data_IF_201577939172
#
_entry.id   IF_201577939172
#
_cell.length_a   1.000
_cell.length_b   1.000
_cell.length_c   1.000
_cell.angle_alpha   90.00
_cell.angle_beta   90.00
_cell.angle_gamma   90.00
#
_symmetry.space_group_name_H-M   'P 1'
#
loop_
_entity.id
_entity.type
_entity.pdbx_description
1 polymer ?
#
# COMPACT_ATOMS: atom_id res chain seq x y z
N UNK A 1 6.02 2.94 34.39
CA UNK A 1 4.91 3.82 35.81
C UNK A 1 3.57 2.88 34.75
N UNK A 2 3.08 2.00 35.80
CA UNK A 2 1.63 1.46 35.39
C UNK A 2 1.08 2.10 36.54
N UNK A 3 -0.42 2.11 36.55
CA UNK A 3 -1.36 2.93 37.15
C UNK A 3 -2.60 3.66 36.53
N UNK A 4 -3.48 4.59 37.25
CA UNK A 4 -4.56 5.40 36.66
C UNK A 4 -4.06 6.51 36.46
N UNK A 5 -4.17 7.27 35.82
CA UNK A 5 -4.53 9.05 35.59
C UNK A 5 -5.93 9.38 35.07
N UNK A 6 -5.97 10.74 36.74
CA UNK A 6 -7.22 10.68 36.65
C UNK A 6 -7.59 12.06 35.78
N UNK A 7 -7.95 12.94 34.88
CA UNK A 7 -7.94 14.40 34.62
C UNK A 7 -9.50 14.15 34.40
N UNK A 8 -9.43 15.89 34.52
CA UNK A 8 -10.82 17.00 34.41
C UNK A 8 -11.07 17.18 33.20
N UNK A 9 -11.76 17.24 32.02
CA UNK A 9 -12.17 16.80 30.71
C UNK A 9 -13.35 18.12 31.07
N UNK A 10 -13.67 18.99 29.66
CA UNK A 10 -14.41 19.45 29.27
C UNK A 10 -14.82 18.95 28.04
N UNK A 11 -16.13 18.20 27.92
CA UNK A 11 -16.29 17.94 26.47
C UNK A 11 -16.91 18.96 25.38
N UNK A 12 -15.53 19.17 24.47
CA UNK A 12 -15.86 19.75 23.36
C UNK A 12 -16.82 19.53 22.24
N UNK A 13 -17.18 18.20 22.18
CA UNK A 13 -17.86 18.20 21.18
C UNK A 13 -18.94 17.08 21.34
N UNK A 14 -19.79 16.45 20.46
CA UNK A 14 -20.64 15.38 20.64
C UNK A 14 -22.46 16.11 21.71
N UNK A 15 -23.03 15.07 22.05
CA UNK A 15 -24.21 15.31 22.59
C UNK A 15 -23.89 15.94 24.24
N UNK A 16 -22.98 16.00 24.76
CA UNK A 16 -22.28 16.17 26.30
C UNK A 16 -21.31 17.36 26.15
N UNK A 17 -21.74 17.93 25.07
CA UNK A 17 -20.57 19.38 24.78
C UNK A 17 -21.25 20.52 26.04
N UNK A 18 -19.98 21.27 26.45
CA UNK A 18 -19.95 21.82 27.80
C UNK A 18 -20.00 21.08 28.85
N UNK A 19 -20.32 19.77 29.13
CA UNK A 19 -20.27 19.15 30.89
C UNK A 19 -18.79 18.83 30.83
N UNK A 20 -18.45 18.99 32.17
CA UNK A 20 -17.24 18.99 33.08
C UNK A 20 -17.36 17.56 33.53
N UNK A 21 -16.34 16.31 32.85
CA UNK A 21 -16.48 15.17 33.97
C UNK A 21 -14.87 14.76 34.07
N UNK A 22 -14.97 13.44 35.26
CA UNK A 22 -13.80 13.12 35.64
C UNK A 22 -13.36 12.18 34.35
N UNK A 23 -12.51 12.20 33.58
CA UNK A 23 -12.03 11.31 32.40
C UNK A 23 -10.45 10.10 33.44
N UNK A 24 -10.71 8.76 32.58
CA UNK A 24 -9.98 8.05 33.29
C UNK A 24 -8.66 7.34 32.14
N UNK A 25 -7.62 7.16 32.11
CA UNK A 25 -6.56 7.33 31.37
C UNK A 25 -5.29 6.19 32.27
N UNK A 26 -5.58 4.55 31.49
CA UNK A 26 -4.67 3.48 32.18
C UNK A 26 -3.50 3.52 31.85
N UNK A 27 -2.73 3.32 32.57
CA UNK A 27 -1.30 3.26 32.37
C UNK A 27 -0.71 1.25 32.35
N UNK A 28 -0.29 0.69 31.44
CA UNK A 28 -0.27 -0.45 31.55
C UNK A 28 1.70 -0.56 31.63
N UNK A 29 2.35 0.34 31.64
CA UNK A 29 3.87 0.37 32.06
C UNK A 29 4.40 -0.13 30.49
N UNK A 30 3.48 0.10 29.51
CA UNK A 30 4.30 -0.21 28.00
C UNK A 30 4.23 1.32 27.77
N UNK A 31 5.68 1.54 26.90
CA UNK A 31 5.69 2.75 25.96
C UNK A 31 5.05 2.71 25.03
N UNK A 32 4.88 1.93 24.51
CA UNK A 32 4.07 1.95 23.20
C UNK A 32 2.70 2.18 23.10
N UNK A 33 2.11 1.89 24.43
CA UNK A 33 0.46 2.10 24.20
C UNK A 33 0.89 3.34 25.33
N UNK A 34 0.93 3.14 26.35
CA UNK A 34 0.39 4.36 27.10
C UNK A 34 0.72 5.83 26.99
N UNK A 35 0.17 6.57 27.15
CA UNK A 35 -0.10 7.44 26.79
C UNK A 35 -0.26 9.10 27.90
N UNK A 36 0.44 10.30 28.37
CA UNK A 36 0.31 10.56 29.38
C UNK A 36 -0.33 12.52 28.49
N UNK A 37 -1.65 12.62 29.64
CA UNK A 37 -1.79 13.77 29.20
C UNK A 37 -1.99 15.07 30.11
N UNK A 38 -1.21 16.34 29.31
CA UNK A 38 -1.32 17.81 30.76
C UNK A 38 -2.37 18.70 30.27
N UNK A 39 -2.46 19.12 31.28
CA UNK A 39 -3.59 20.16 31.25
C UNK A 39 -3.36 21.28 30.14
N UNK A 40 -4.42 21.35 29.24
CA UNK A 40 -4.73 22.06 27.95
C UNK A 40 -4.54 20.88 26.59
N UNK A 41 -4.33 19.54 27.02
CA UNK A 41 -4.24 18.83 26.05
C UNK A 41 -6.11 18.20 25.53
N UNK A 42 -5.57 18.19 24.16
CA UNK A 42 -6.88 17.45 23.77
C UNK A 42 -7.35 16.18 23.51
N UNK A 43 -7.55 15.71 23.99
CA UNK A 43 -8.00 13.67 23.73
C UNK A 43 -9.29 13.39 23.33
N UNK A 44 -9.11 12.51 22.81
CA UNK A 44 -10.35 11.74 22.25
C UNK A 44 -10.89 10.68 23.18
N UNK A 45 -12.11 11.11 23.60
CA UNK A 45 -12.90 10.30 24.81
C UNK A 45 -13.76 9.00 24.23
N UNK A 46 -14.06 8.27 25.30
CA UNK A 46 -15.20 7.42 24.44
C UNK A 46 -16.06 7.67 26.24
N UNK A 47 -17.29 7.98 25.72
CA UNK A 47 -17.91 8.47 26.69
C UNK A 47 -19.15 7.11 27.31
N UNK A 48 -19.10 6.29 28.08
CA UNK A 48 -19.90 5.51 28.39
C UNK A 48 -21.54 5.82 28.87
N UNK A 49 -22.90 6.11 28.82
CA UNK A 49 -23.93 6.70 29.49
C UNK A 49 -24.99 5.80 29.10
N UNK A 50 -25.69 6.05 30.28
CA UNK A 50 -27.32 5.38 30.33
C UNK A 50 -28.11 6.47 30.83
N UNK A 51 -29.58 6.31 29.99
CA UNK A 51 -30.51 7.47 30.32
C UNK A 51 -30.31 8.61 30.20
N UNK A 52 -29.05 9.01 29.30
CA UNK A 52 -28.76 10.42 29.84
C UNK A 52 -27.74 11.30 30.33
N UNK A 53 -27.35 9.87 31.15
CA UNK A 53 -26.51 10.12 32.41
C UNK A 53 -25.06 10.00 31.96
N UNK A 54 -23.85 10.63 32.20
CA UNK A 54 -22.12 9.95 32.00
C UNK A 54 -22.25 9.12 33.47
N UNK A 55 -21.98 7.60 32.64
CA UNK A 55 -21.48 6.93 33.65
C UNK A 55 -20.03 6.66 33.70
N UNK A 56 -19.45 6.51 32.70
CA UNK A 56 -17.67 7.14 32.80
C UNK A 56 -17.06 7.21 31.79
N UNK A 57 -15.70 8.28 31.69
CA UNK A 57 -15.11 8.39 30.52
C UNK A 57 -13.70 7.92 30.73
N UNK A 58 -13.30 7.10 29.60
CA UNK A 58 -12.14 6.75 29.46
C UNK A 58 -11.27 7.63 28.19
N UNK A 59 -10.39 8.25 28.63
CA UNK A 59 -9.54 8.48 27.59
C UNK A 59 -8.72 7.73 26.99
N UNK A 60 -8.87 8.11 25.52
CA UNK A 60 -8.29 6.21 24.33
C UNK A 60 -6.53 7.36 23.61
N UNK A 61 -6.88 8.66 23.14
CA UNK A 61 -5.98 9.16 23.20
C UNK A 61 -5.79 10.49 22.83
N UNK A 62 -4.78 11.08 22.07
CA UNK A 62 -4.49 12.70 21.93
C UNK A 62 -4.99 12.57 20.64
N UNK A 63 -6.24 13.49 20.67
CA UNK A 63 -6.54 14.57 19.36
C UNK A 63 -6.19 14.89 18.94
N UNK A 64 -6.05 14.52 17.60
CA UNK A 64 -4.75 14.84 16.51
C UNK A 64 -4.97 14.63 14.86
N UNK A 65 -6.69 14.58 14.83
CA UNK A 65 -7.49 14.96 13.59
C UNK A 65 -7.06 16.20 12.96
N UNK A 66 -7.04 17.52 13.70
CA UNK A 66 -6.46 18.68 12.94
C UNK A 66 -5.79 18.90 12.39
N UNK A 67 -4.51 18.24 12.91
CA UNK A 67 -3.06 18.56 12.39
C UNK A 67 -3.12 17.36 11.25
N UNK A 68 -3.60 16.00 11.69
CA UNK A 68 -3.38 15.10 10.40
C UNK A 68 -4.07 15.32 9.16
N UNK A 69 -5.29 16.50 8.94
CA UNK A 69 -6.22 17.36 8.29
C UNK A 69 -5.61 18.07 8.02
N UNK A 70 -4.97 19.03 8.30
CA UNK A 70 -4.16 20.12 8.12
C UNK A 70 -2.99 19.45 6.93
N UNK A 71 -2.26 18.42 7.49
CA UNK A 71 -1.36 17.62 6.45
C UNK A 71 -1.75 17.78 5.46
N UNK A 72 -3.35 16.41 5.29
CA UNK A 72 -3.33 16.07 3.99
C UNK A 72 -4.09 17.14 3.00
N UNK A 73 -4.49 18.49 3.75
CA UNK A 73 -5.00 19.82 3.17
C UNK A 73 -3.71 20.18 2.25
N UNK A 74 -2.55 20.24 3.21
CA UNK A 74 -1.47 20.66 2.12
C UNK A 74 -0.22 19.65 1.56
N UNK A 75 -0.86 18.46 1.47
CA UNK A 75 0.02 17.80 0.85
C UNK A 75 -1.33 17.92 -1.14
N UNK A 76 -2.54 18.27 -0.68
CA UNK A 76 -3.44 17.93 -1.53
C UNK A 76 -3.06 19.75 -2.39
N UNK A 77 -3.28 20.36 -1.62
CA UNK A 77 -3.19 21.82 -2.26
C UNK A 77 -2.10 22.05 -2.90
N UNK A 78 -0.44 21.40 -2.41
CA UNK A 78 0.35 21.28 -3.42
C UNK A 78 0.39 20.10 -4.17
N UNK A 79 -0.20 18.84 -4.35
CA UNK A 79 -0.38 18.43 -5.47
C UNK A 79 -0.86 18.98 -6.61
N UNK A 80 -2.05 19.61 -6.38
CA UNK A 80 -2.94 20.26 -6.89
C UNK A 80 -2.09 21.75 -7.81
N UNK A 81 -1.03 22.37 -6.96
CA UNK A 81 -0.92 23.45 -8.00
C UNK A 81 0.50 22.84 -8.50
N UNK A 82 1.28 21.92 -8.49
CA UNK A 82 2.41 21.48 -9.36
C UNK A 82 2.21 20.70 -10.44
N UNK A 83 0.80 19.67 -9.98
CA UNK A 83 -0.10 18.64 -11.46
C UNK A 83 -0.98 18.85 -12.04
N UNK A 84 -1.37 20.17 -11.62
CA UNK A 84 -3.04 20.50 -12.24
C UNK A 84 -3.81 19.67 -12.09
N UNK A 85 -4.35 19.17 -13.46
CA UNK A 85 -5.53 18.27 -13.58
C UNK A 85 -5.01 16.88 -13.52
N UNK A 86 -3.78 16.50 -13.91
CA UNK A 86 -2.85 15.35 -13.44
C UNK A 86 -3.14 15.22 -12.14
N UNK A 87 -3.00 16.25 -10.79
CA UNK A 87 -2.58 16.24 -9.86
C UNK A 87 -3.94 15.70 -8.99
N UNK A 88 -5.13 16.09 -10.03
CA UNK A 88 -6.41 15.95 -9.02
C UNK A 88 -6.91 14.28 -9.48
N UNK A 89 -6.85 13.88 -10.64
CA UNK A 89 -6.58 12.51 -10.58
C UNK A 89 -6.03 12.00 -9.87
N UNK A 90 -5.01 12.28 -9.65
CA UNK A 90 -3.75 11.51 -8.38
C UNK A 90 -4.51 11.56 -7.27
N UNK A 91 -5.31 12.57 -6.70
CA UNK A 91 -6.30 12.45 -5.48
C UNK A 91 -7.21 11.82 -5.74
N UNK A 92 -7.76 11.72 -6.53
CA UNK A 92 -9.01 10.82 -7.10
C UNK A 92 -8.62 9.02 -6.74
N UNK A 93 -7.37 9.44 -6.89
CA UNK A 93 -7.14 7.39 -7.03
C UNK A 93 -6.20 7.17 -5.91
N UNK A 94 -6.38 8.40 -4.96
CA UNK A 94 -5.75 7.95 -4.04
C UNK A 94 -6.75 7.66 -3.11
N UNK A 95 -7.73 8.62 -3.06
CA UNK A 95 -8.92 8.17 -2.05
C UNK A 95 -9.85 7.11 -2.81
N UNK A 96 -9.74 6.67 -3.48
CA UNK A 96 -10.54 5.41 -4.36
C UNK A 96 -9.49 4.28 -3.60
N UNK A 97 -8.43 4.30 -3.35
CA UNK A 97 -7.48 3.52 -2.97
C UNK A 97 -7.84 3.03 -1.59
N UNK A 98 -7.87 4.38 -0.35
CA UNK A 98 -8.25 3.97 0.63
C UNK A 98 -9.68 3.55 0.93
N UNK A 99 -10.91 4.04 0.04
CA UNK A 99 -11.84 3.51 -0.18
C UNK A 99 -12.52 1.66 -0.10
N UNK A 100 -11.53 1.18 -1.32
CA UNK A 100 -11.70 0.08 -1.54
C UNK A 100 -10.67 -0.80 -0.28
N UNK A 101 -9.64 -0.03 0.32
CA UNK A 101 -8.87 -1.24 1.30
C UNK A 101 -9.93 -1.03 2.64
N UNK A 102 -10.43 0.17 3.17
CA UNK A 102 -11.11 0.85 4.28
C UNK A 102 -12.90 -0.07 3.67
N UNK A 103 -13.51 -0.09 2.92
CA UNK A 103 -14.85 -0.61 2.23
C UNK A 103 -15.00 -1.61 2.02
N UNK A 104 -14.25 -2.49 0.93
CA UNK A 104 -13.83 -3.76 0.53
C UNK A 104 -13.10 -4.78 0.98
N UNK A 105 -11.48 -4.27 1.07
CA UNK A 105 -10.56 -5.18 1.32
C UNK A 105 -10.89 -5.77 2.65
N UNK A 106 -10.90 -4.99 3.65
CA UNK A 106 -11.04 -5.48 4.95
C UNK A 106 -12.14 -5.56 5.49
N UNK A 107 -13.28 -5.52 5.42
CA UNK A 107 -14.25 -6.13 5.69
C UNK A 107 -14.75 -7.39 4.84
N UNK A 108 -14.15 -7.59 3.52
CA UNK A 108 -13.92 -9.17 2.96
C UNK A 108 -13.08 -9.73 4.15
N UNK A 109 -11.89 -9.44 4.20
CA UNK A 109 -11.00 -10.22 5.06
C UNK A 109 -11.96 -10.33 6.42
N UNK A 110 -12.62 -9.92 7.21
CA UNK A 110 -13.14 -9.63 8.60
C UNK A 110 -14.18 -10.95 8.53
N UNK A 111 -14.94 -10.65 7.28
CA UNK A 111 -16.01 -12.06 6.71
C UNK A 111 -15.76 -13.49 6.35
N UNK A 112 -14.06 -13.37 6.78
CA UNK A 112 -13.79 -14.83 6.38
C UNK A 112 -13.44 -14.83 5.20
N UNK A 113 -13.45 -14.25 3.93
CA UNK A 113 -13.04 -14.69 2.65
C UNK A 113 -11.59 -14.61 2.39
N UNK A 114 -11.83 -15.67 1.34
CA UNK A 114 -10.04 -16.24 1.03
C UNK A 114 -9.25 -14.72 1.10
N UNK A 115 -8.29 -14.51 1.98
CA UNK A 115 -7.53 -13.48 1.47
C UNK A 115 -6.29 -12.73 0.36
N UNK A 116 -6.10 -14.10 -0.56
CA UNK A 116 -5.33 -14.10 -1.45
C UNK A 116 -6.79 -13.90 -2.97
N UNK A 117 -7.34 -14.05 -2.81
CA UNK A 117 -8.24 -14.11 -4.18
C UNK A 117 -8.99 -12.60 -3.91
N UNK A 118 -9.88 -12.20 -3.10
CA UNK A 118 -10.28 -11.41 -2.44
C UNK A 118 -8.85 -10.17 -2.58
N UNK A 119 -7.42 -10.38 -2.56
CA UNK A 119 -6.46 -8.80 -2.71
C UNK A 119 -5.94 -8.94 -3.91
N UNK A 120 -5.99 -10.25 -4.44
CA UNK A 120 -6.16 -10.35 -6.11
C UNK A 120 -6.85 -9.65 -6.73
N UNK A 121 -8.09 -9.38 -6.52
CA UNK A 121 -9.40 -8.81 -7.40
C UNK A 121 -9.24 -7.64 -6.95
N UNK A 122 -9.20 -6.59 -5.56
CA UNK A 122 -8.73 -5.71 -5.60
C UNK A 122 -7.80 -4.53 -5.89
N UNK A 123 -6.60 -5.66 -5.85
CA UNK A 123 -5.19 -4.67 -6.29
C UNK A 123 -5.84 -4.98 -8.48
N UNK A 124 -6.19 -5.81 -8.69
CA UNK A 124 -6.15 -5.64 -10.13
C UNK A 124 -7.15 -4.75 -10.46
N UNK A 125 -8.18 -4.23 -9.82
CA UNK A 125 -9.66 -3.50 -10.03
C UNK A 125 -8.96 -2.27 -9.68
N UNK A 126 -7.77 -1.77 -8.58
CA UNK A 126 -7.40 -0.54 -8.17
C UNK A 126 -6.40 -0.60 -9.52
N UNK A 127 -5.77 -1.27 -10.19
CA UNK A 127 -4.38 -1.10 -10.86
C UNK A 127 -5.09 -0.84 -12.26
N UNK A 128 -6.62 -1.10 -12.69
CA UNK A 128 -7.21 -1.01 -13.58
C UNK A 128 -7.64 0.60 -13.53
N UNK A 129 -8.43 0.80 -12.21
CA UNK A 129 -9.06 1.79 -11.92
C UNK A 129 -7.62 3.49 -12.23
N UNK A 130 -6.82 3.13 -11.17
CA UNK A 130 -5.51 3.81 -11.39
C UNK A 130 -5.05 4.24 -12.88
N UNK A 131 -5.23 2.99 -13.70
CA UNK A 131 -3.81 3.23 -15.01
C UNK A 131 -4.90 4.29 -16.09
N UNK A 132 -6.43 3.86 -16.09
CA UNK A 132 -7.08 4.15 -16.50
C UNK A 132 -8.07 5.97 -16.51
N UNK A 133 -7.33 6.17 -15.15
CA UNK A 133 -7.63 7.81 -14.53
C UNK A 133 -6.27 9.01 -15.49
N UNK A 134 -5.44 7.93 -15.65
CA UNK A 134 -3.74 8.20 -15.96
C UNK A 134 -4.11 8.33 -17.42
N UNK A 135 -4.40 7.30 -18.64
CA UNK A 135 -4.15 7.41 -19.78
C UNK A 135 -5.90 7.17 -20.43
N UNK A 136 -6.76 7.46 -19.61
CA UNK A 136 -7.93 7.34 -20.24
C UNK A 136 -8.47 5.31 -20.78
N UNK A 137 -9.39 5.18 -21.45
CA UNK A 137 -9.73 3.77 -21.54
C UNK A 137 -8.83 3.93 -23.28
N UNK A 138 -7.42 4.03 -23.28
CA UNK A 138 -7.26 3.77 -24.16
C UNK A 138 -6.28 2.35 -24.50
N UNK A 139 -5.75 1.93 -25.65
CA UNK A 139 -4.54 1.20 -25.94
C UNK A 139 -3.12 1.23 -24.51
N UNK A 140 -2.94 2.34 -24.31
CA UNK A 140 -1.98 2.54 -23.11
C UNK A 140 -2.52 1.99 -21.73
N UNK A 141 -4.22 1.87 -21.57
CA UNK A 141 -4.24 1.42 -20.06
C UNK A 141 -4.25 0.00 -20.72
N UNK A 142 -4.45 -0.78 -21.59
CA UNK A 142 -5.04 -2.74 -21.52
C UNK A 142 -3.01 -3.01 -21.55
N UNK A 143 -2.39 -2.24 -22.42
CA UNK A 143 -0.33 -2.64 -22.27
C UNK A 143 -0.34 -2.17 -20.94
N UNK A 144 -0.15 -1.34 -19.97
CA UNK A 144 -0.10 -1.19 -18.42
C UNK A 144 -0.70 -1.89 -17.86
N UNK A 145 -2.00 -2.21 -18.24
CA UNK A 145 -2.55 -3.18 -17.20
C UNK A 145 -2.31 -4.45 -17.31
N UNK A 146 -1.87 -4.92 -18.43
CA UNK A 146 -1.55 -6.42 -18.55
C UNK A 146 -0.31 -6.64 -18.34
N UNK A 147 0.65 -5.51 -18.31
CA UNK A 147 2.26 -5.59 -17.65
C UNK A 147 2.17 -5.89 -16.53
N UNK A 148 1.41 -4.86 -15.86
CA UNK A 148 1.41 -4.90 -14.32
C UNK A 148 0.53 -6.46 -13.68
N UNK A 149 -0.51 -6.71 -14.50
CA UNK A 149 -1.44 -8.07 -13.58
C UNK A 149 -0.37 -9.10 -13.86
N UNK A 150 0.67 -9.05 -14.94
CA UNK A 150 1.63 -10.08 -14.92
C UNK A 150 2.80 -10.03 -13.77
N UNK A 151 3.17 -8.60 -13.38
CA UNK A 151 4.29 -8.73 -12.38
C UNK A 151 3.88 -9.07 -10.84
N UNK A 152 2.38 -8.39 -10.48
CA UNK A 152 1.67 -8.93 -9.09
C UNK A 152 1.27 -10.39 -9.44
N UNK A 153 1.06 -11.42 -10.68
CA UNK A 153 0.64 -12.97 -10.54
C UNK A 153 2.11 -13.04 -10.55
N UNK A 154 3.41 -12.54 -10.63
CA UNK A 154 4.74 -13.19 -10.27
C UNK A 154 4.93 -12.92 -8.88
N UNK A 155 4.77 -11.69 -8.27
CA UNK A 155 4.96 -11.29 -6.83
C UNK A 155 4.36 -12.26 -6.08
N UNK A 156 2.85 -12.28 -6.42
CA UNK A 156 2.18 -13.44 -5.93
C UNK A 156 2.74 -15.15 -5.91
N UNK A 157 2.94 -15.51 -6.86
CA UNK A 157 3.59 -17.06 -6.80
C UNK A 157 4.50 -17.18 -6.45
N UNK A 158 6.29 -16.12 -6.52
CA UNK A 158 7.46 -15.90 -5.77
C UNK A 158 6.42 -16.07 -3.91
N UNK A 159 5.91 -15.28 -3.46
CA UNK A 159 5.31 -14.77 -2.02
C UNK A 159 4.55 -15.91 -1.69
N UNK A 160 4.13 -17.04 -2.32
CA UNK A 160 2.90 -17.71 -1.81
C UNK A 160 4.03 -19.37 -1.62
N UNK A 161 4.92 -19.03 -2.95
CA UNK A 161 6.10 -19.93 -2.66
C UNK A 161 6.79 -20.47 -1.71
N UNK A 162 7.66 -18.96 -1.25
CA UNK A 162 8.54 -19.24 -0.33
C UNK A 162 8.38 -18.90 1.11
N UNK A 163 7.04 -18.15 1.41
CA UNK A 163 6.47 -18.08 2.55
C UNK A 163 6.06 -19.62 3.18
N UNK A 164 5.91 -20.68 1.96
CA UNK A 164 5.74 -22.14 2.18
C UNK A 164 7.29 -22.54 2.79
N UNK A 165 8.06 -22.26 2.01
CA UNK A 165 9.41 -22.62 2.43
C UNK A 165 10.21 -22.07 3.73
N UNK A 166 10.16 -20.71 4.11
CA UNK A 166 10.59 -20.40 5.06
C UNK A 166 9.55 -20.67 6.49
N UNK A 167 8.59 -21.47 6.53
CA UNK A 167 7.50 -21.59 7.40
C UNK A 167 7.03 -20.29 8.31
N UNK A 168 6.68 -19.06 7.34
CA UNK A 168 6.22 -17.87 7.86
C UNK A 168 5.02 -17.94 8.04
N UNK A 169 4.43 -17.65 9.40
CA UNK A 169 3.07 -17.72 10.05
C UNK A 169 2.71 -16.16 10.09
N UNK A 170 1.51 -15.92 9.77
CA UNK A 170 1.30 -14.55 9.37
C UNK A 170 1.04 -13.97 10.68
N UNK A 171 1.23 -14.21 11.89
CA UNK A 171 1.70 -13.77 12.96
C UNK A 171 2.97 -12.99 13.17
N UNK A 172 3.36 -12.58 12.32
CA UNK A 172 4.58 -12.12 12.16
C UNK A 172 3.94 -10.85 11.53
N UNK A 173 3.08 -10.62 11.28
CA UNK A 173 2.39 -9.14 10.96
C UNK A 173 1.97 -8.23 12.42
N UNK A 174 2.34 -7.36 12.39
CA UNK A 174 1.56 -5.83 13.81
C UNK A 174 0.17 -6.29 13.73
N UNK A 175 0.06 -6.46 14.94
CA UNK A 175 -1.49 -6.32 15.78
C UNK A 175 -2.22 -7.58 15.56
N UNK A 176 -1.26 -8.72 14.79
CA UNK A 176 -1.93 -9.42 14.34
C UNK A 176 -2.98 -11.06 15.52
N UNK A 177 -1.88 -10.52 16.30
CA UNK A 177 -2.73 -11.15 18.25
C UNK A 177 -3.79 -10.39 18.55
N UNK A 178 -3.54 -9.35 18.27
CA UNK A 178 -4.58 -8.36 18.80
C UNK A 178 -5.90 -8.49 18.01
N UNK A 179 -6.14 -9.14 16.96
CA UNK A 179 -6.99 -9.37 15.94
C UNK A 179 -7.65 -10.68 16.29
N UNK A 180 -6.52 -11.94 16.59
CA UNK A 180 -7.07 -13.30 16.96
C UNK A 180 -8.00 -12.96 18.56
N UNK A 181 -7.04 -11.89 19.84
CA UNK A 181 -8.52 -11.88 20.70
C UNK A 181 -9.28 -11.19 20.56
N UNK A 182 -9.31 -10.41 19.54
CA UNK A 182 -10.92 -9.40 19.28
C UNK A 182 -11.66 -10.28 18.83
N UNK A 183 -11.67 -11.60 18.42
CA UNK A 183 -12.87 -13.24 18.00
C UNK A 183 -12.55 -12.95 16.81
N UNK A 184 -11.52 -12.85 16.30
CA UNK A 184 -11.41 -13.52 15.07
C UNK A 184 -10.96 -14.38 14.99
N UNK A 185 -10.33 -15.39 15.16
CA UNK A 185 -9.85 -16.40 15.31
C UNK A 185 -9.73 -17.56 14.22
N UNK A 186 -10.97 -17.70 13.04
CA UNK A 186 -10.95 -17.91 11.85
C UNK A 186 -10.34 -17.62 10.94
N UNK A 187 -9.31 -16.26 10.82
CA UNK A 187 -8.98 -15.72 10.10
C UNK A 187 -7.58 -16.32 9.52
N UNK A 188 -7.45 -16.50 8.68
CA UNK A 188 -6.12 -17.19 8.16
C UNK A 188 -5.18 -15.98 7.67
N UNK A 189 -4.15 -16.11 8.55
CA UNK A 189 -3.31 -14.84 8.75
C UNK A 189 -2.22 -14.99 7.91
N UNK A 190 -1.54 -16.51 7.71
CA UNK A 190 -0.64 -16.47 6.64
C UNK A 190 -0.91 -16.53 5.14
N UNK A 191 -2.56 -16.32 4.49
CA UNK A 191 -2.80 -16.00 3.84
C UNK A 191 -2.75 -14.34 3.57
N UNK A 192 -3.54 -13.99 4.31
CA UNK A 192 -3.34 -12.74 4.85
C UNK A 192 -2.10 -12.04 4.20
N UNK A 193 -0.64 -12.49 4.83
CA UNK A 193 0.53 -12.63 4.89
C UNK A 193 0.84 -12.27 3.49
N UNK A 194 0.55 -13.76 2.77
CA UNK A 194 0.77 -13.87 1.30
C UNK A 194 0.51 -12.58 0.59
N UNK A 195 -0.90 -12.20 0.48
CA UNK A 195 -1.63 -10.70 0.04
C UNK A 195 -0.94 -9.78 0.59
N UNK A 196 -0.54 -9.87 1.42
CA UNK A 196 0.16 -7.72 2.11
C UNK A 196 1.07 -8.00 0.80
N UNK A 197 2.11 -9.08 0.78
CA UNK A 197 3.54 -9.00 -0.24
C UNK A 197 2.89 -8.58 -1.20
N UNK A 198 2.01 -8.68 -2.15
CA UNK A 198 2.01 -8.48 -3.59
C UNK A 198 0.86 -6.96 -3.79
N UNK A 199 0.28 -7.27 -3.13
CA UNK A 199 -0.26 -5.91 -2.42
C UNK A 199 0.59 -4.55 -1.93
N UNK A 200 1.68 -4.71 -1.42
CA UNK A 200 2.72 -3.88 -1.25
C UNK A 200 3.49 -3.92 -2.28
N UNK A 201 3.59 -4.40 -3.19
CA UNK A 201 4.41 -4.10 -4.23
C UNK A 201 3.78 -3.62 -5.55
N UNK A 202 2.63 -3.91 -5.41
CA UNK A 202 1.71 -3.39 -6.68
C UNK A 202 1.67 -2.20 -7.59
N UNK A 203 2.40 -1.33 -6.16
CA UNK A 203 2.30 0.09 -6.80
C UNK A 203 3.93 0.63 -7.58
N UNK A 204 4.96 -0.12 -7.10
CA UNK A 204 5.92 -0.02 -7.79
C UNK A 204 5.95 -0.91 -9.62
N UNK A 205 5.06 -1.72 -9.04
CA UNK A 205 4.34 -2.60 -10.53
C UNK A 205 3.68 -1.72 -11.21
N UNK A 206 3.16 -1.09 -11.09
CA UNK A 206 2.15 -0.21 -11.52
C UNK A 206 2.62 0.67 -12.32
N UNK A 207 3.12 1.56 -11.19
CA UNK A 207 4.61 2.75 -11.68
C UNK A 207 5.45 2.55 -13.08
N UNK A 208 6.23 1.06 -12.61
CA UNK A 208 7.16 0.96 -13.59
C UNK A 208 6.64 0.79 -14.98
N UNK A 209 5.28 -0.41 -15.30
CA UNK A 209 4.66 -0.51 -16.11
C UNK A 209 4.23 0.86 -16.92
N UNK A 210 3.33 1.75 -16.32
CA UNK A 210 2.96 3.14 -16.59
C UNK A 210 4.40 3.55 -17.78
N UNK A 211 5.23 4.15 -16.94
CA UNK A 211 6.76 4.56 -17.55
C UNK A 211 6.92 4.11 -18.69
N UNK A 212 7.11 2.43 -18.56
CA UNK A 212 7.37 1.92 -20.12
C UNK A 212 6.45 2.44 -21.17
N UNK A 213 5.04 1.91 -20.65
CA UNK A 213 4.37 2.17 -21.60
C UNK A 213 4.26 3.24 -22.36
N UNK A 214 4.40 4.77 -21.65
CA UNK A 214 4.41 6.19 -21.89
C UNK A 214 6.02 6.20 -22.98
N UNK A 215 6.99 5.72 -22.55
CA UNK A 215 8.15 5.82 -23.32
C UNK A 215 7.83 5.04 -24.54
N UNK A 216 7.55 3.86 -24.73
CA UNK A 216 6.78 3.09 -25.86
C UNK A 216 6.66 3.74 -26.88
N UNK A 217 5.41 4.48 -26.18
CA UNK A 217 4.42 5.25 -26.99
C UNK A 217 4.89 6.68 -27.59
N UNK A 218 5.91 7.14 -26.77
CA UNK A 218 6.49 8.08 -27.07
C UNK A 218 7.29 8.19 -28.86
N UNK A 219 8.00 7.03 -28.64
CA UNK A 219 8.92 6.61 -29.70
C UNK A 219 7.98 6.20 -30.92
N UNK A 220 7.03 5.42 -30.59
CA UNK A 220 6.26 5.03 -31.51
C UNK A 220 5.33 6.01 -32.69
N UNK A 221 4.99 6.99 -31.51
CA UNK A 221 4.50 8.30 -32.22
C UNK A 221 5.76 9.36 -33.18
N UNK A 222 6.98 8.99 -32.24
CA UNK A 222 8.04 9.93 -32.98
C UNK A 222 8.54 9.00 -34.86
N UNK A 223 8.27 8.12 -34.36
CA UNK A 223 8.57 6.89 -35.55
C UNK A 223 7.59 6.50 -36.31
N UNK A 224 6.37 6.98 -36.94
CA UNK A 224 5.99 6.48 -37.89
C UNK A 224 6.13 4.62 -38.36
N UNK A 225 5.65 3.78 -37.94
CA UNK A 225 6.30 2.57 -38.95
C UNK A 225 7.56 1.94 -38.11
N UNK A 226 7.72 2.19 -36.77
CA UNK A 226 8.36 1.18 -36.19
C UNK A 226 7.93 -0.11 -35.92
N UNK A 227 8.53 -1.23 -36.02
CA UNK A 227 8.93 -2.59 -35.79
C UNK A 227 8.77 -2.81 -34.48
N UNK A 228 7.46 -3.75 -34.04
CA UNK A 228 7.29 -4.29 -32.72
C UNK A 228 8.29 -4.20 -31.95
N UNK A 229 9.17 -4.96 -32.74
CA UNK A 229 10.58 -5.17 -32.09
C UNK A 229 11.23 -4.13 -31.57
N UNK A 230 11.27 -3.46 -32.14
CA UNK A 230 12.11 -2.27 -32.05
C UNK A 230 11.52 -1.59 -31.00
N UNK A 231 10.31 -1.77 -30.73
CA UNK A 231 9.12 -0.92 -29.61
C UNK A 231 9.41 -1.56 -28.20
N UNK A 232 9.40 -3.00 -28.16
CA UNK A 232 9.77 -3.70 -27.24
C UNK A 232 11.20 -3.54 -26.54
N UNK A 233 12.01 -3.43 -27.57
CA UNK A 233 14.06 -2.52 -27.70
C UNK A 233 13.78 -1.88 -26.37
N UNK A 234 12.91 -0.81 -27.20
CA UNK A 234 13.31 0.87 -26.31
C UNK A 234 12.30 0.42 -24.94
N UNK A 235 11.20 -0.07 -24.76
CA UNK A 235 10.56 -0.17 -23.71
C UNK A 235 11.42 -0.94 -23.04
N UNK A 236 11.97 -1.99 -23.16
CA UNK A 236 13.10 -2.85 -22.43
C UNK A 236 14.23 -1.99 -21.55
N UNK A 237 15.01 -0.74 -22.64
CA UNK A 237 16.16 -0.16 -21.98
C UNK A 237 15.29 0.96 -21.05
N UNK A 238 14.51 1.39 -21.53
CA UNK A 238 13.78 2.02 -19.97
C UNK A 238 13.45 1.11 -18.43
N UNK A 239 13.35 0.14 -19.20
CA UNK A 239 12.40 -0.31 -17.87
C UNK A 239 13.83 -1.12 -16.96
N UNK A 240 15.25 -1.31 -18.26
CA UNK A 240 16.39 -1.76 -17.09
C UNK A 240 16.84 -0.74 -16.24
N UNK A 241 16.59 0.73 -16.98
CA UNK A 241 17.30 1.79 -16.30
C UNK A 241 16.61 2.29 -15.00
N UNK A 242 15.26 1.54 -15.23
CA UNK A 242 14.52 2.26 -13.67
C UNK A 242 14.31 0.56 -12.48
N UNK A 243 14.38 -0.28 -13.45
CA UNK A 243 14.91 -1.47 -12.66
C UNK A 243 15.54 -1.21 -10.92
N UNK A 244 16.61 -0.76 -11.44
CA UNK A 244 17.72 -0.51 -10.39
C UNK A 244 17.24 0.57 -9.50
N UNK A 245 16.65 1.21 -9.43
CA UNK A 245 16.44 2.41 -8.63
C UNK A 245 14.88 1.91 -8.01
N UNK A 246 14.37 1.45 -8.41
CA UNK A 246 12.72 0.88 -8.03
C UNK A 246 13.03 -0.19 -6.90
N UNK A 247 14.01 -1.29 -7.14
CA UNK A 247 14.46 -2.50 -6.13
C UNK A 247 14.68 -2.01 -4.98
N UNK A 248 16.06 -0.60 -5.30
CA UNK A 248 16.64 -0.29 -3.37
C UNK A 248 15.08 0.49 -3.26
N UNK A 249 14.12 0.92 -3.91
CA UNK A 249 13.17 1.96 -3.30
C UNK A 249 12.04 0.90 -2.46
N UNK A 250 12.13 -0.02 -3.26
CA UNK A 250 11.15 -1.37 -2.27
C UNK A 250 11.57 -1.82 -1.23
N UNK A 251 13.11 -1.85 -1.06
CA UNK A 251 14.23 -2.69 0.04
C UNK A 251 13.92 -1.63 1.19
N UNK A 252 14.16 0.22 0.72
CA UNK A 252 14.49 1.33 1.99
C UNK A 252 12.28 1.47 2.24
N UNK A 253 11.20 1.60 1.70
CA UNK A 253 10.28 1.35 2.16
C UNK A 253 9.70 0.27 2.72
N UNK A 254 10.14 -0.86 2.94
CA UNK A 254 9.77 -2.18 4.09
C UNK A 254 10.93 -2.14 4.98
N UNK A 255 12.32 -1.77 4.85
CA UNK A 255 12.74 -2.13 6.10
C UNK A 255 13.08 -0.82 6.67
N UNK A 256 12.44 0.13 6.57
CA UNK A 256 12.38 1.39 7.05
C UNK A 256 12.06 0.89 8.65
N UNK A 257 10.91 0.39 8.46
CA UNK A 257 10.00 -0.09 10.00
C UNK A 257 10.38 -1.04 10.71
N UNK A 258 11.87 -1.93 9.92
CA UNK A 258 12.76 -2.69 10.64
C UNK A 258 13.82 -1.68 11.63
N UNK A 259 14.25 -1.07 11.19
CA UNK A 259 15.22 -0.54 11.82
C UNK A 259 15.60 -0.66 13.02
N UNK A 260 14.27 0.03 14.21
CA UNK A 260 14.67 -0.56 15.51
C UNK A 260 14.97 -1.80 15.66
N UNK A 261 14.16 -2.29 14.96
CA UNK A 261 14.47 -4.20 15.52
C UNK A 261 15.81 -4.79 15.38
N UNK A 262 16.57 -4.04 14.24
CA UNK A 262 17.79 -4.40 13.44
C UNK A 262 18.78 -3.67 14.48
N UNK A 263 18.62 -2.31 15.00
CA UNK A 263 19.64 -2.29 16.38
C UNK A 263 19.51 -2.21 17.94
N UNK A 264 18.02 -3.51 17.67
CA UNK A 264 18.20 -4.17 19.10
C UNK A 264 19.06 -5.21 19.01
N UNK A 265 18.80 -6.19 17.68
CA UNK A 265 20.04 -7.06 17.49
C UNK A 265 21.55 -6.79 17.41
N UNK A 266 21.71 -5.79 16.78
CA UNK A 266 23.19 -5.38 16.73
C UNK A 266 23.93 -4.76 18.23
N UNK A 267 22.71 -4.03 19.41
CA UNK A 267 22.90 -3.98 20.25
C UNK A 267 23.32 -5.11 21.22
N UNK A 268 22.64 -6.30 21.08
CA UNK A 268 22.73 -7.57 21.87
C UNK A 268 23.38 -8.18 21.40
N UNK A 269 24.79 -8.09 20.23
CA UNK A 269 26.28 -8.55 19.85
C UNK A 269 25.09 -9.97 18.96
N UNK A 270 24.12 -9.82 18.59
CA UNK A 270 23.35 -11.01 18.00
C UNK A 270 24.42 -11.76 16.25
N UNK A 271 24.81 -12.51 16.10
CA UNK A 271 25.81 -12.87 14.88
C UNK A 271 24.35 -13.00 13.58
N UNK A 272 25.19 -12.18 12.30
CA UNK A 272 24.37 -12.37 11.71
C UNK A 272 23.27 -13.24 10.50
N UNK A 273 24.37 -14.64 11.53
CA UNK A 273 22.98 -16.10 10.59
C UNK A 273 21.76 -15.87 11.63
N UNK A 274 21.66 -15.64 12.91
CA UNK A 274 20.65 -15.72 13.44
C UNK A 274 19.77 -14.88 13.07
N UNK A 275 20.35 -13.37 12.94
CA UNK A 275 19.45 -11.87 12.63
C UNK A 275 18.73 -12.80 11.28
N UNK A 276 19.60 -13.09 10.25
CA UNK A 276 18.91 -13.91 8.94
C UNK A 276 17.57 -14.96 9.87
N UNK A 277 17.84 -15.70 9.98
CA UNK A 277 17.13 -16.65 10.48
C UNK A 277 16.08 -15.89 11.36
N UNK A 278 15.42 -14.94 11.50
CA UNK A 278 15.00 -14.61 12.63
C UNK A 278 13.21 -14.21 12.01
N UNK A 279 12.72 -14.75 12.83
CA UNK A 279 10.78 -14.99 12.04
C UNK A 279 10.39 -13.67 11.12
N UNK A 280 10.97 -12.38 11.98
CA UNK A 280 10.69 -11.08 11.82
C UNK A 280 11.42 -10.54 10.42
N UNK A 281 12.73 -10.73 10.19
CA UNK A 281 13.75 -10.22 9.36
C UNK A 281 13.69 -11.19 7.97
N UNK A 282 12.86 -12.60 8.20
CA UNK A 282 13.01 -13.39 7.26
C UNK A 282 11.68 -13.00 6.35
N UNK A 283 10.61 -12.54 7.25
CA UNK A 283 8.96 -12.31 6.58
C UNK A 283 9.49 -10.66 6.06
N UNK A 284 10.39 -9.85 6.10
CA UNK A 284 10.50 -8.75 6.08
C UNK A 284 11.41 -8.46 4.12
N UNK A 285 12.09 -9.55 4.28
CA UNK A 285 13.50 -10.09 3.36
C UNK A 285 12.38 -10.69 2.26
N UNK A 286 11.10 -11.61 2.85
CA UNK A 286 10.08 -12.37 1.31
C UNK A 286 9.78 -11.24 0.90
N UNK A 287 8.70 -9.96 1.74
CA UNK A 287 7.83 -9.09 1.16
C UNK A 287 9.13 -8.52 0.30
N UNK A 288 9.95 -7.93 0.85
CA UNK A 288 11.09 -7.00 -0.47
C UNK A 288 11.46 -7.99 -1.75
N UNK A 289 11.82 -8.93 -1.61
CA UNK A 289 12.60 -9.91 -2.60
C UNK A 289 11.25 -10.37 -3.55
N UNK A 290 10.18 -10.80 -2.77
CA UNK A 290 8.97 -11.53 -3.73
C UNK A 290 8.45 -9.99 -4.24
N UNK A 291 8.25 -9.00 -3.68
CA UNK A 291 7.98 -8.21 -4.68
C UNK A 291 8.54 -7.46 -6.02
N UNK A 292 10.14 -7.62 -5.47
CA UNK A 292 11.45 -6.90 -6.37
C UNK A 292 10.73 -8.21 -7.58
N UNK A 293 11.10 -9.11 -7.20
CA UNK A 293 10.91 -9.92 -8.29
C UNK A 293 9.86 -10.07 -9.37
N UNK A 294 8.58 -9.04 -8.81
CA UNK A 294 7.21 -8.92 -9.66
C UNK A 294 7.55 -7.50 -10.29
N UNK A 295 7.92 -6.85 -9.64
CA UNK A 295 9.15 -5.76 -10.22
C UNK A 295 9.47 -5.83 -11.45
N UNK A 296 10.87 -6.59 -11.52
CA UNK A 296 11.85 -7.31 -12.42
C UNK A 296 11.21 -7.56 -13.51
N UNK A 297 10.09 -8.68 -13.60
CA UNK A 297 9.35 -9.44 -14.70
C UNK A 297 8.16 -8.28 -15.02
N UNK A 298 7.90 -7.51 -14.93
CA UNK A 298 7.07 -6.41 -15.47
C UNK A 298 7.31 -5.92 -16.63
N UNK A 299 8.80 -5.85 -16.23
CA UNK A 299 9.63 -4.42 -17.16
C UNK A 299 9.27 -5.31 -18.78
N UNK A 300 9.52 -6.56 -19.18
CA UNK A 300 9.42 -7.31 -20.12
C UNK A 300 8.08 -7.95 -20.60
N UNK A 301 7.42 -7.49 -19.74
CA UNK A 301 5.67 -8.10 -20.42
C UNK A 301 5.36 -7.07 -20.29
N UNK A 302 5.67 -5.84 -19.91
CA UNK A 302 5.09 -4.45 -20.80
C UNK A 302 5.33 -4.04 -21.40
N UNK A 303 6.89 -3.87 -21.79
CA UNK A 303 7.24 -3.98 -22.65
C UNK A 303 6.85 -4.63 -23.67
N UNK A 304 6.67 -5.81 -23.90
CA UNK A 304 6.28 -6.87 -24.86
C UNK A 304 4.51 -6.54 -25.38
N UNK A 305 3.98 -6.32 -24.32
CA UNK A 305 2.45 -5.62 -24.43
C UNK A 305 2.49 -4.55 -25.24
N UNK A 306 2.99 -3.37 -24.75
CA UNK A 306 3.03 -1.98 -24.89
C UNK A 306 4.06 -1.95 -26.67
N UNK A 307 4.53 -3.04 -26.93
CA UNK A 307 5.03 -3.07 -28.01
C UNK A 307 4.18 -3.42 -29.43
N UNK A 308 3.25 -4.55 -29.01
CA UNK A 308 2.30 -5.17 -29.46
C UNK A 308 1.18 -4.19 -29.83
N UNK A 309 0.74 -4.01 -29.25
CA UNK A 309 -0.34 -3.46 -29.04
C UNK A 309 -0.33 -1.50 -29.44
N UNK A 310 0.44 -0.92 -29.20
CA UNK A 310 1.21 0.02 -29.97
C UNK A 310 1.36 0.33 -31.24
N UNK A 311 2.00 -0.47 -31.95
CA UNK A 311 2.55 -0.46 -33.17
C UNK A 311 1.59 -1.04 -34.32
N UNK A 312 0.39 -2.16 -33.48
CA UNK A 312 -0.31 -2.84 -34.74
C UNK A 312 -1.52 -1.53 -35.07
N UNK A 313 -1.70 -0.26 -34.78
CA UNK A 313 -2.62 0.58 -35.27
C UNK A 313 -1.72 1.42 -36.98
N UNK A 314 -0.40 1.17 -36.50
CA UNK A 314 0.22 1.85 -38.28
C UNK A 314 0.29 0.92 -39.14
N UNK A 315 0.23 -0.46 -38.87
CA UNK A 315 0.57 -0.96 -39.90
C UNK A 315 -1.22 -1.40 -41.13
N UNK A 316 -2.43 -0.61 -40.22
CA UNK A 316 -3.32 -0.35 -40.81
C UNK A 316 -3.51 0.66 -41.27
N UNK A 317 -3.08 1.68 -41.09
CA UNK A 317 -3.30 3.55 -41.66
C UNK A 317 -2.17 2.99 -43.04
N UNK A 318 -1.05 3.31 -43.10
CA UNK A 318 0.07 2.99 -44.10
C UNK A 318 -1.20 1.79 -45.04
N UNK A 319 -1.37 0.51 -44.75
CA UNK A 319 -2.21 -0.15 -45.88
C UNK A 319 -3.47 0.70 -46.41
N UNK A 320 -4.13 2.03 -45.70
CA UNK A 320 -4.76 2.72 -46.32
C UNK A 320 -4.83 3.17 -46.99
N UNK A 321 -3.39 4.51 -46.88
CA UNK A 321 -2.76 5.52 -47.77
C UNK A 321 -2.37 4.86 -48.75
N UNK A 322 -1.80 3.18 -48.86
CA UNK A 322 -1.37 3.13 -50.09
C UNK A 322 -2.18 2.27 -50.57
N UNK A 323 -3.48 2.05 -50.86
CA UNK A 323 -5.03 1.96 -51.42
C UNK A 323 -5.55 3.35 -51.95
N UNK A 324 -5.29 3.87 -51.69
CA UNK A 324 -5.85 5.39 -52.56
C UNK A 324 -4.93 6.46 -53.47
#
# INVERSE_FOLDING_TARGET
RSGEQRCQLEILGGAFRGRIVEGRNLLNGSLEQDKLFSAGDKALVRINYQNGEILSVSMIDHYRAPWELLLAAMFILLLILFAGRTGLRAVLSFFLTVLMIWKVLVPLYLKGWDPVWVGLAVTLTLTVLIIALVYGFDRRCIAAVSGSFMGILVAYVMGSMFTGFFEIHGAVMSYSESLLYAGYQHLNLTRIFMASIFIGASGAIMDLSVDITSAVCEVVEKKPGLGWREAVRSGMNVGRAAMGTMTTTLLFAYSGGYVALLMVFMAQGTPLSNILNYRYVAAELLHTVAGSFGLVTVAPFTALCAGVFLTSRHGLWNKKQESE
#
